data_IF_671947413353
#
_entry.id   IF_671947413353
#
_cell.length_a   1.000
_cell.length_b   1.000
_cell.length_c   1.000
_cell.angle_alpha   90.00
_cell.angle_beta   90.00
_cell.angle_gamma   90.00
#
_symmetry.space_group_name_H-M   'P 1'
#
loop_
_entity.id
_entity.type
_entity.pdbx_description
1 polymer ?
#
# COMPACT_ATOMS: atom_id res chain seq x y z
N UNK A 1 -26.11 -22.56 0.75
CA UNK A 1 -25.85 -22.54 -0.55
C UNK A 1 -25.30 -21.28 -0.98
N UNK A 2 -24.38 -21.06 -1.24
CA UNK A 2 -24.04 -19.38 -1.14
C UNK A 2 -24.14 -19.23 -2.76
N UNK A 3 -25.42 -18.30 -2.52
CA UNK A 3 -25.77 -17.84 -4.16
C UNK A 3 -24.98 -16.15 -4.07
N UNK A 4 -24.66 -15.96 -5.34
CA UNK A 4 -23.39 -14.96 -5.10
C UNK A 4 -23.71 -13.53 -5.48
N UNK A 5 -23.29 -12.71 -4.67
CA UNK A 5 -24.04 -11.53 -3.76
C UNK A 5 -24.58 -10.61 -5.53
N UNK A 6 -24.15 -10.65 -6.51
CA UNK A 6 -24.20 -10.37 -7.86
C UNK A 6 -24.64 -11.07 -8.81
N UNK A 7 -25.99 -10.99 -9.82
CA UNK A 7 -25.97 -11.71 -11.04
C UNK A 7 -25.06 -11.51 -11.82
N UNK A 8 -24.57 -12.64 -12.72
CA UNK A 8 -23.45 -12.45 -13.83
C UNK A 8 -24.14 -11.44 -14.90
N UNK A 9 -25.29 -11.01 -14.98
CA UNK A 9 -26.16 -10.29 -15.91
C UNK A 9 -26.00 -8.94 -15.60
N UNK A 10 -25.32 -8.61 -14.85
CA UNK A 10 -25.03 -6.87 -13.63
C UNK A 10 -24.11 -6.29 -14.33
N UNK A 11 -24.40 -5.50 -15.64
CA UNK A 11 -23.64 -4.47 -16.15
C UNK A 11 -23.22 -3.45 -14.77
N UNK A 12 -22.26 -2.82 -14.55
CA UNK A 12 -21.84 -2.06 -13.43
C UNK A 12 -21.23 -0.74 -14.70
N UNK A 13 -22.12 -0.15 -14.32
CA UNK A 13 -21.55 1.72 -15.08
C UNK A 13 -21.84 2.49 -13.91
N UNK A 14 -20.34 2.88 -13.81
CA UNK A 14 -19.76 4.06 -13.18
C UNK A 14 -20.28 5.37 -13.70
N UNK A 15 -20.94 6.92 -12.80
CA UNK A 15 -21.15 7.70 -13.74
C UNK A 15 -20.98 8.22 -12.34
N UNK A 16 -20.04 9.23 -12.73
CA UNK A 16 -19.52 10.60 -11.96
C UNK A 16 -20.66 12.06 -11.56
N UNK A 17 -20.95 12.13 -10.45
CA UNK A 17 -21.82 13.13 -10.04
C UNK A 17 -23.09 14.40 -10.54
N UNK A 18 -22.93 14.33 -11.95
CA UNK A 18 -23.56 15.76 -12.51
C UNK A 18 -24.98 15.45 -13.02
N UNK A 19 -25.58 14.30 -12.45
CA UNK A 19 -27.43 13.80 -12.62
C UNK A 19 -28.06 13.62 -11.53
N UNK A 20 -28.28 14.94 -10.85
CA UNK A 20 -29.10 14.99 -9.37
C UNK A 20 -30.29 15.53 -10.16
N UNK A 21 -30.32 16.12 -11.57
CA UNK A 21 -31.78 16.93 -12.28
C UNK A 21 -32.76 15.98 -12.78
N UNK A 22 -32.30 14.88 -13.16
CA UNK A 22 -33.71 14.34 -13.91
C UNK A 22 -34.39 13.14 -13.35
N UNK A 23 -34.67 13.31 -12.13
CA UNK A 23 -35.85 12.25 -11.41
C UNK A 23 -37.13 12.40 -12.32
N UNK A 24 -37.29 12.44 -13.50
CA UNK A 24 -38.09 12.05 -14.36
C UNK A 24 -38.13 10.92 -15.49
N UNK A 25 -38.62 9.58 -14.63
CA UNK A 25 -38.33 8.41 -16.38
C UNK A 25 -37.99 7.24 -16.06
N UNK A 26 -38.70 6.26 -14.98
CA UNK A 26 -38.58 5.00 -15.54
C UNK A 26 -37.24 3.52 -15.24
N UNK A 27 -37.85 3.06 -14.29
CA UNK A 27 -37.72 1.49 -14.16
C UNK A 27 -36.15 0.63 -13.78
N UNK A 28 -35.84 1.24 -13.11
CA UNK A 28 -34.70 0.17 -12.01
C UNK A 28 -35.18 0.70 -10.66
N UNK A 29 -36.28 0.70 -9.97
CA UNK A 29 -36.35 0.73 -8.40
C UNK A 29 -35.45 -0.78 -7.92
N UNK A 30 -34.52 -0.50 -7.89
CA UNK A 30 -33.70 -1.48 -7.07
C UNK A 30 -33.92 -0.74 -5.34
N UNK A 31 -34.38 -1.60 -4.91
CA UNK A 31 -35.28 -1.79 -3.69
C UNK A 31 -34.11 -1.13 -2.39
N UNK A 32 -34.02 0.59 -2.53
CA UNK A 32 -32.87 1.18 -1.41
C UNK A 32 -33.69 0.86 -0.27
N UNK A 33 -34.69 1.10 -0.22
CA UNK A 33 -35.33 0.58 1.19
C UNK A 33 -34.91 -0.64 2.05
N UNK A 34 -35.03 -1.81 1.10
CA UNK A 34 -34.43 -3.00 1.55
C UNK A 34 -32.75 -3.30 2.30
N UNK A 35 -32.12 -2.30 1.33
CA UNK A 35 -30.41 -1.83 1.91
C UNK A 35 -30.69 -1.54 3.66
N UNK A 36 -31.45 -0.85 3.97
CA UNK A 36 -31.41 -0.09 5.38
C UNK A 36 -31.91 -1.40 6.38
N UNK A 37 -32.40 -2.04 5.98
CA UNK A 37 -33.38 -3.45 6.32
C UNK A 37 -32.14 -4.55 6.86
N UNK A 38 -30.71 -4.31 6.21
CA UNK A 38 -29.73 -5.06 6.01
C UNK A 38 -28.96 -5.22 7.46
N UNK A 39 -28.88 -6.39 8.08
CA UNK A 39 -28.40 -6.28 9.50
C UNK A 39 -26.82 -5.34 10.05
N UNK A 40 -26.50 -5.30 8.53
CA UNK A 40 -24.80 -4.57 8.06
C UNK A 40 -25.51 -2.84 8.45
N UNK A 41 -26.55 -3.46 7.42
CA UNK A 41 -26.54 -0.94 7.20
C UNK A 41 -27.03 -0.65 8.74
N UNK A 42 -28.01 -1.93 9.48
CA UNK A 42 -27.91 -1.00 10.67
C UNK A 42 -27.40 -1.06 12.02
N UNK A 43 -26.01 -2.08 11.41
CA UNK A 43 -25.47 -2.27 12.64
C UNK A 43 -24.15 -0.65 12.57
N UNK A 44 -23.86 -0.45 11.54
CA UNK A 44 -23.17 0.74 10.61
C UNK A 44 -23.97 2.02 11.21
N UNK A 45 -25.26 1.92 10.91
CA UNK A 45 -25.37 2.97 11.50
C UNK A 45 -26.00 3.33 13.28
N UNK A 46 -26.19 2.31 13.93
CA UNK A 46 -25.73 2.39 15.33
C UNK A 46 -23.96 2.60 15.23
N UNK A 47 -23.33 2.12 14.89
CA UNK A 47 -21.77 2.52 15.23
C UNK A 47 -21.91 4.14 14.62
N UNK A 48 -21.94 4.18 13.91
CA UNK A 48 -21.89 5.99 13.52
C UNK A 48 -22.67 6.76 14.24
N UNK A 49 -24.21 6.17 15.26
CA UNK A 49 -24.50 7.08 16.03
C UNK A 49 -23.88 7.13 17.35
N UNK A 50 -22.80 6.49 17.58
CA UNK A 50 -22.00 6.40 18.58
C UNK A 50 -21.12 7.41 18.42
N UNK A 51 -20.61 7.93 17.45
CA UNK A 51 -19.67 8.87 17.05
C UNK A 51 -19.78 10.29 18.18
N UNK A 52 -18.82 10.18 18.91
CA UNK A 52 -19.11 11.67 19.42
C UNK A 52 -18.62 12.81 18.74
N UNK A 53 -19.62 13.81 18.17
CA UNK A 53 -18.61 14.82 17.47
C UNK A 53 -18.71 16.21 18.47
N UNK A 54 -17.26 16.78 17.94
CA UNK A 54 -16.57 17.90 18.46
C UNK A 54 -18.07 18.87 18.49
N UNK A 55 -18.72 19.38 19.70
CA UNK A 55 -18.79 20.87 19.37
C UNK A 55 -18.26 22.28 19.92
N UNK A 56 -18.39 22.89 18.42
CA UNK A 56 -17.29 24.42 18.53
C UNK A 56 -18.24 25.78 19.15
N UNK A 57 -18.07 25.74 20.59
CA UNK A 57 -18.55 27.22 21.01
C UNK A 57 -17.48 28.50 21.11
N UNK A 58 -17.66 29.58 20.54
CA UNK A 58 -17.06 30.62 20.21
C UNK A 58 -17.20 31.17 21.72
N UNK A 59 -16.00 31.30 22.53
CA UNK A 59 -15.62 31.87 23.72
C UNK A 59 -15.76 33.13 23.62
N UNK A 60 -17.16 34.04 24.03
CA UNK A 60 -16.96 35.25 23.98
C UNK A 60 -15.51 35.71 25.02
N UNK A 61 -14.54 36.54 24.29
CA UNK A 61 -13.91 36.81 25.06
C UNK A 61 -14.16 38.07 26.20
N UNK A 62 -15.40 38.43 26.50
CA UNK A 62 -15.74 39.17 27.56
C UNK A 62 -15.95 38.83 28.81
N UNK A 63 -15.39 37.72 28.78
CA UNK A 63 -15.86 36.94 30.48
C UNK A 63 -14.24 36.97 30.95
N UNK A 64 -14.48 37.58 32.33
CA UNK A 64 -13.43 37.79 33.24
C UNK A 64 -13.18 36.25 34.15
N UNK A 65 -12.44 35.83 32.85
CA UNK A 65 -12.07 34.41 33.83
C UNK A 65 -10.18 34.26 33.32
N UNK A 66 -10.11 34.61 35.15
CA UNK A 66 -8.91 33.79 35.82
C UNK A 66 -7.59 33.71 35.43
N UNK A 67 -6.98 34.75 35.66
CA UNK A 67 -5.49 35.15 35.28
C UNK A 67 -4.54 34.59 35.11
N UNK A 68 -5.14 34.10 33.47
CA UNK A 68 -4.09 33.41 32.33
C UNK A 68 -3.19 35.11 32.13
N UNK A 69 -2.15 35.13 32.72
CA UNK A 69 -1.66 36.55 32.20
C UNK A 69 -1.49 36.41 30.60
N UNK A 70 -1.23 37.31 30.22
CA UNK A 70 -1.13 37.43 28.77
C UNK A 70 -0.18 36.87 28.01
N UNK A 71 -0.89 35.87 27.57
CA UNK A 71 0.55 34.44 27.13
C UNK A 71 1.30 35.39 26.09
N UNK A 72 2.79 36.01 26.72
CA UNK A 72 3.42 36.71 25.40
C UNK A 72 3.84 35.83 24.69
N UNK A 73 3.28 34.94 23.65
CA UNK A 73 3.64 33.95 22.87
C UNK A 73 3.86 34.90 21.35
N UNK A 74 5.03 34.75 21.14
CA UNK A 74 6.03 35.03 20.22
C UNK A 74 5.06 34.81 18.86
N UNK A 75 4.32 35.35 18.53
CA UNK A 75 3.98 34.88 17.13
C UNK A 75 3.98 35.31 16.10
N UNK A 76 5.34 35.57 15.91
CA UNK A 76 6.55 35.78 15.01
C UNK A 76 6.92 34.45 14.59
N UNK A 77 7.08 35.03 12.47
CA UNK A 77 7.04 33.64 11.94
C UNK A 77 8.98 33.31 12.52
N UNK A 78 10.11 33.90 13.08
CA UNK A 78 10.89 33.32 13.61
C UNK A 78 10.89 32.45 14.90
N UNK A 79 9.48 32.38 15.70
CA UNK A 79 9.63 31.57 16.89
C UNK A 79 8.76 30.80 16.00
N UNK A 80 7.94 30.67 15.26
CA UNK A 80 7.31 29.94 14.87
C UNK A 80 8.16 28.86 13.82
N UNK A 81 9.58 29.13 13.08
CA UNK A 81 10.27 28.47 12.54
C UNK A 81 11.20 27.53 13.70
N UNK A 82 11.53 28.49 14.45
CA UNK A 82 12.24 27.71 16.19
C UNK A 82 11.75 26.73 16.50
N UNK A 83 10.34 26.60 16.55
CA UNK A 83 9.96 25.55 17.00
C UNK A 83 9.50 24.38 15.94
N UNK A 84 9.61 25.11 14.37
CA UNK A 84 9.26 23.34 13.54
C UNK A 84 10.25 23.08 12.96
N UNK A 85 11.91 23.36 13.49
CA UNK A 85 13.03 23.13 12.77
C UNK A 85 13.14 21.62 13.20
N UNK A 86 13.30 20.90 14.45
CA UNK A 86 13.55 20.08 14.94
C UNK A 86 12.54 18.78 13.64
N UNK A 87 11.30 19.17 13.35
CA UNK A 87 10.53 18.40 13.35
C UNK A 87 10.83 18.07 11.28
N UNK A 88 11.07 19.57 11.16
CA UNK A 88 11.30 19.43 9.48
C UNK A 88 12.26 19.22 9.19
N UNK A 89 13.21 18.93 10.62
CA UNK A 89 14.72 18.31 10.15
C UNK A 89 14.25 16.80 10.08
N UNK A 90 13.76 16.41 10.90
CA UNK A 90 13.79 15.29 11.27
C UNK A 90 12.71 14.17 10.22
N UNK A 91 11.67 14.60 9.70
CA UNK A 91 11.21 14.63 8.44
C UNK A 91 12.31 14.47 7.24
N UNK A 92 12.69 15.41 7.06
CA UNK A 92 13.90 15.62 5.74
C UNK A 92 14.83 14.57 5.56
N UNK A 93 15.07 14.60 7.38
CA UNK A 93 16.05 13.27 7.31
C UNK A 93 15.70 11.89 7.14
N UNK A 94 14.56 11.57 7.44
CA UNK A 94 13.92 10.09 6.94
C UNK A 94 13.02 10.28 6.06
N UNK A 95 12.71 11.18 5.45
CA UNK A 95 13.21 10.75 3.65
C UNK A 95 14.10 10.82 3.01
N UNK A 96 14.94 11.39 3.49
CA UNK A 96 16.60 10.60 2.70
C UNK A 96 16.79 9.59 2.93
N UNK A 97 16.49 8.91 4.45
CA UNK A 97 17.44 7.61 4.64
C UNK A 97 16.48 6.78 4.28
N UNK A 98 15.09 6.70 3.68
CA UNK A 98 14.09 6.19 3.12
C UNK A 98 14.51 5.75 1.62
N UNK A 99 15.13 6.84 1.31
CA UNK A 99 15.50 7.40 -0.23
C UNK A 99 16.97 6.39 -0.64
N UNK A 100 17.67 6.52 0.59
CA UNK A 100 18.90 5.72 0.07
C UNK A 100 18.56 4.53 0.41
N UNK A 101 17.39 3.75 1.20
CA UNK A 101 17.54 2.25 1.65
C UNK A 101 17.35 1.87 0.27
N UNK A 102 15.84 2.67 -0.39
CA UNK A 102 15.68 2.67 -1.65
C UNK A 102 16.42 2.47 -2.81
N UNK A 103 17.57 3.33 -3.11
CA UNK A 103 18.33 3.16 -4.11
C UNK A 103 19.51 1.86 -3.52
N UNK A 104 19.71 1.48 -2.24
CA UNK A 104 20.77 0.73 -2.18
C UNK A 104 19.67 -0.77 -2.23
N UNK A 105 18.58 -0.93 -1.96
CA UNK A 105 17.85 -2.60 -2.41
C UNK A 105 17.84 -2.20 -3.90
N UNK A 106 17.71 -1.24 -5.03
CA UNK A 106 17.45 -1.01 -5.99
C UNK A 106 19.13 -1.88 -6.94
N UNK A 107 20.59 -1.13 -6.17
CA UNK A 107 21.25 -1.89 -6.59
C UNK A 107 21.67 -2.62 -6.16
N UNK A 108 21.49 -3.47 -5.24
CA UNK A 108 21.46 -4.85 -5.13
C UNK A 108 20.41 -5.88 -5.51
N UNK A 109 19.17 -5.71 -6.01
CA UNK A 109 18.60 -6.28 -7.03
C UNK A 109 19.10 -6.00 -8.59
N UNK A 110 19.25 -5.43 -8.83
CA UNK A 110 20.12 -5.14 -10.33
C UNK A 110 21.44 -6.26 -10.12
N UNK A 111 22.29 -6.53 -8.97
CA UNK A 111 22.95 -7.16 -8.99
C UNK A 111 22.63 -8.74 -8.93
N UNK A 112 21.57 -9.21 -8.24
CA UNK A 112 21.36 -9.97 -8.17
C UNK A 112 20.38 -10.73 -9.62
N UNK A 113 19.59 -9.58 -10.52
CA UNK A 113 19.71 -9.76 -11.94
C UNK A 113 20.25 -10.16 -12.79
N UNK A 114 21.58 -9.49 -13.01
CA UNK A 114 22.97 -9.48 -13.45
C UNK A 114 23.44 -11.35 -13.38
N UNK A 115 23.38 -11.67 -11.75
CA UNK A 115 23.27 -13.34 -11.77
C UNK A 115 22.80 -14.27 -12.24
N UNK A 116 21.16 -13.94 -11.91
CA UNK A 116 20.64 -15.02 -12.99
C UNK A 116 20.13 -14.97 -14.40
N UNK A 117 21.40 -13.77 -14.79
CA UNK A 117 21.65 -13.93 -16.37
C UNK A 117 22.46 -14.55 -16.93
N UNK A 118 23.59 -14.56 -16.15
CA UNK A 118 24.55 -15.09 -16.09
C UNK A 118 24.76 -16.70 -15.23
N UNK A 119 23.65 -17.07 -14.66
CA UNK A 119 23.53 -18.41 -14.21
C UNK A 119 22.97 -19.26 -15.07
N UNK A 120 23.67 -20.31 -14.82
CA UNK A 120 23.49 -22.09 -15.66
C UNK A 120 22.10 -22.22 -15.94
N UNK A 121 21.42 -23.06 -16.77
CA UNK A 121 19.68 -23.50 -16.72
C UNK A 121 19.80 -24.54 -15.50
N UNK A 122 21.09 -25.26 -15.48
CA UNK A 122 20.66 -26.88 -14.35
C UNK A 122 20.57 -26.30 -13.22
N UNK A 123 20.79 -24.87 -12.49
CA UNK A 123 20.56 -24.04 -11.02
C UNK A 123 19.34 -23.69 -10.87
N UNK A 124 18.36 -23.83 -12.42
CA UNK A 124 16.93 -23.72 -12.15
C UNK A 124 16.06 -24.78 -11.51
N UNK A 125 16.77 -26.12 -11.93
CA UNK A 125 15.72 -27.78 -12.07
C UNK A 125 15.84 -28.17 -10.62
N UNK A 126 16.51 -27.42 -9.13
CA UNK A 126 16.69 -27.92 -8.51
C UNK A 126 15.39 -27.23 -7.63
N UNK A 127 15.05 -26.06 -8.06
CA UNK A 127 13.84 -25.01 -7.30
C UNK A 127 12.64 -25.57 -7.52
N UNK A 128 12.38 -26.98 -7.47
CA UNK A 128 11.16 -27.55 -8.03
C UNK A 128 10.36 -27.46 -6.08
N UNK A 129 9.54 -26.92 -5.59
CA UNK A 129 8.79 -26.41 -4.19
C UNK A 129 9.14 -25.90 -3.39
N UNK A 130 9.12 -24.08 -3.67
CA UNK A 130 8.91 -23.28 -2.55
C UNK A 130 7.58 -23.18 -2.20
N UNK A 131 7.46 -22.92 -0.46
CA UNK A 131 7.31 -21.44 -0.30
C UNK A 131 8.56 -21.70 0.68
N UNK A 132 9.28 -20.27 0.76
CA UNK A 132 10.10 -19.61 1.54
C UNK A 132 9.60 -19.17 3.37
N UNK A 133 9.70 -20.04 3.96
CA UNK A 133 9.27 -19.96 5.39
C UNK A 133 10.62 -19.30 5.84
N UNK A 134 10.86 -18.02 6.22
CA UNK A 134 12.03 -16.79 6.43
C UNK A 134 12.68 -17.68 7.63
N UNK A 135 12.70 -18.72 7.45
CA UNK A 135 14.11 -19.37 8.79
C UNK A 135 14.67 -20.41 7.72
N UNK A 136 15.95 -20.31 7.41
CA UNK A 136 16.71 -21.48 7.31
C UNK A 136 18.15 -21.10 7.22
N UNK A 137 18.41 -20.36 8.44
CA UNK A 137 19.64 -20.37 9.25
C UNK A 137 20.38 -21.82 9.08
N UNK A 138 21.63 -21.53 8.21
CA UNK A 138 22.46 -23.34 8.55
C UNK A 138 22.28 -24.58 8.10
N UNK A 139 21.95 -24.94 6.83
CA UNK A 139 22.63 -26.44 6.49
C UNK A 139 23.47 -26.99 5.50
N UNK A 140 24.95 -27.14 6.13
CA UNK A 140 25.72 -28.03 5.37
C UNK A 140 25.16 -29.31 5.07
N UNK A 141 25.85 -29.62 3.54
CA UNK A 141 26.36 -31.44 3.87
C UNK A 141 26.11 -32.18 2.03
N UNK A 142 26.67 -32.07 1.21
CA UNK A 142 27.11 -33.28 0.77
C UNK A 142 26.41 -33.40 -0.42
N UNK A 143 27.03 -32.90 -1.55
CA UNK A 143 27.12 -34.13 -2.31
C UNK A 143 25.98 -34.31 -3.70
N UNK A 144 25.90 -33.99 -4.69
CA UNK A 144 25.22 -34.86 -6.08
C UNK A 144 25.78 -34.04 -7.59
N UNK A 145 27.09 -35.00 -7.69
CA UNK A 145 27.35 -35.34 -9.04
C UNK A 145 26.90 -34.38 -10.09
N UNK A 146 28.41 -33.41 -10.20
CA UNK A 146 28.58 -33.15 -11.77
C UNK A 146 28.43 -34.06 -12.77
N UNK A 147 27.31 -34.37 -13.68
CA UNK A 147 27.08 -34.87 -14.91
C UNK A 147 26.89 -33.89 -15.61
N UNK A 148 27.21 -33.38 -17.07
CA UNK A 148 27.23 -32.56 -17.77
C UNK A 148 25.82 -32.58 -17.91
N UNK A 149 24.32 -31.70 -17.49
CA UNK A 149 23.00 -31.91 -17.74
C UNK A 149 23.05 -30.63 -18.91
N UNK A 150 22.55 -31.48 -20.02
CA UNK A 150 22.22 -30.58 -20.65
C UNK A 150 21.28 -28.89 -20.65
N UNK A 151 21.42 -28.58 -21.21
CA UNK A 151 20.12 -27.90 -20.81
C UNK A 151 18.69 -28.47 -21.40
N UNK A 152 17.81 -28.44 -20.17
CA UNK A 152 16.70 -28.76 -20.67
C UNK A 152 15.95 -27.74 -20.76
N UNK A 153 14.53 -27.79 -21.90
CA UNK A 153 13.59 -26.39 -21.75
C UNK A 153 13.12 -26.01 -20.68
N UNK A 154 12.77 -26.84 -20.23
CA UNK A 154 11.76 -26.54 -18.77
C UNK A 154 12.60 -25.43 -17.79
N UNK A 155 14.06 -25.51 -17.74
CA UNK A 155 14.87 -25.20 -16.87
C UNK A 155 15.16 -24.01 -17.40
N UNK A 156 14.81 -23.44 -18.79
CA UNK A 156 15.17 -22.21 -19.39
C UNK A 156 14.20 -21.28 -19.19
N UNK A 157 12.69 -22.20 -19.35
CA UNK A 157 11.38 -21.63 -19.60
C UNK A 157 11.49 -20.87 -17.79
N UNK A 158 11.88 -22.10 -16.69
CA UNK A 158 11.50 -21.35 -15.31
C UNK A 158 12.61 -19.80 -14.79
N UNK A 159 14.01 -20.13 -15.80
CA UNK A 159 14.95 -18.61 -15.87
C UNK A 159 14.29 -17.91 -16.09
N UNK A 160 13.37 -17.89 -17.24
CA UNK A 160 12.82 -16.80 -18.05
C UNK A 160 11.96 -16.53 -17.52
N UNK A 161 10.84 -16.89 -16.68
CA UNK A 161 9.89 -16.25 -15.87
C UNK A 161 10.32 -15.87 -14.39
N UNK A 162 11.68 -16.34 -14.05
CA UNK A 162 12.15 -15.88 -13.18
C UNK A 162 12.66 -14.15 -13.09
N UNK A 163 13.70 -14.35 -14.19
CA UNK A 163 13.88 -12.95 -15.26
C UNK A 163 12.98 -11.81 -14.88
N UNK A 164 11.96 -12.16 -16.08
CA UNK A 164 10.89 -11.53 -15.93
C UNK A 164 10.63 -10.80 -14.76
N UNK A 165 10.00 -11.72 -13.83
CA UNK A 165 9.61 -11.28 -12.46
C UNK A 165 10.44 -10.42 -11.62
N UNK A 166 11.61 -10.63 -11.99
CA UNK A 166 12.90 -9.61 -11.45
C UNK A 166 12.93 -8.28 -11.84
N UNK A 167 13.16 -8.19 -13.45
CA UNK A 167 12.53 -7.20 -14.31
C UNK A 167 11.63 -6.14 -13.62
N UNK A 168 10.68 -6.88 -13.69
CA UNK A 168 8.97 -6.30 -13.29
C UNK A 168 9.27 -5.57 -12.07
N UNK A 169 10.14 -6.34 -11.15
CA UNK A 169 10.11 -5.86 -9.50
C UNK A 169 11.19 -4.87 -9.85
N UNK A 170 12.12 -4.80 -10.17
CA UNK A 170 13.25 -3.82 -10.38
C UNK A 170 12.69 -2.65 -11.19
N UNK A 171 12.04 -2.84 -12.06
CA UNK A 171 10.72 -1.28 -12.87
C UNK A 171 10.17 -0.90 -12.14
N UNK A 172 9.77 -1.42 -11.14
CA UNK A 172 8.81 -0.68 -10.17
C UNK A 172 9.60 0.07 -9.17
N UNK A 173 10.50 -0.60 -8.22
CA UNK A 173 11.13 -0.05 -8.01
C UNK A 173 12.24 1.62 -8.06
N UNK A 174 12.61 0.91 -9.27
CA UNK A 174 12.79 2.52 -9.94
C UNK A 174 12.14 3.70 -10.20
N UNK A 175 11.08 3.20 -10.63
CA UNK A 175 9.82 4.17 -10.52
C UNK A 175 9.32 4.77 -9.56
N UNK A 176 9.99 4.23 -8.24
CA UNK A 176 9.76 5.04 -7.08
C UNK A 176 11.05 6.04 -6.11
N UNK A 177 11.84 5.72 -6.90
CA UNK A 177 13.56 6.57 -6.61
C UNK A 177 12.96 8.07 -7.75
N UNK A 178 12.61 7.48 -8.83
CA UNK A 178 12.21 8.89 -9.47
C UNK A 178 10.66 9.33 -9.98
N UNK A 179 10.52 9.78 -8.76
CA UNK A 179 8.58 9.98 -8.77
C UNK A 179 8.24 10.75 -9.98
#
# INVERSE_FOLDING_TARGET
>A
GNKPLIPESVRLVLKTSDFLENLGGDSASTNTLSYFDSPGAMKAYREQSSIETPEFTKINSSGETNKILPHCYDDSDAAYEQRHKRFERFEKGQRRAEMEKLRHQVYKLGERVGQLKVMNTSAFMSVGSYPPSYLSTYSTIHGVQHGCRFPTPEGEDLRNEMLTTAEAIQQRYQAMIHP
#
